data_IF_067337271697
#
_entry.id   IF_067337271697
#
_cell.length_a   1.000
_cell.length_b   1.000
_cell.length_c   1.000
_cell.angle_alpha   90.00
_cell.angle_beta   90.00
_cell.angle_gamma   90.00
#
_symmetry.space_group_name_H-M   'P 1'
#
loop_
_entity.id
_entity.type
_entity.pdbx_description
1 polymer ?
#
# COMPACT_ATOMS: atom_id res chain seq x y z
N UNK A 1 -8.32 -29.63 34.10
CA UNK A 1 -8.98 -29.43 33.15
C UNK A 1 -8.58 -30.57 31.78
N UNK A 2 -9.75 -30.19 30.84
CA UNK A 2 -9.85 -31.11 30.14
C UNK A 2 -8.69 -31.85 29.30
N UNK A 3 -8.83 -33.03 29.00
CA UNK A 3 -7.31 -33.67 27.98
C UNK A 3 -7.10 -33.17 26.66
N UNK A 4 -8.62 -32.56 26.32
CA UNK A 4 -7.99 -31.94 24.77
C UNK A 4 -7.28 -30.67 25.34
N UNK A 5 -7.67 -29.77 26.23
CA UNK A 5 -7.08 -28.53 26.82
C UNK A 5 -5.38 -28.59 27.01
N UNK A 6 -5.24 -29.53 28.05
CA UNK A 6 -3.66 -30.20 27.86
C UNK A 6 -2.65 -30.30 26.86
N UNK A 7 -2.93 -31.41 25.54
CA UNK A 7 -3.05 -31.41 24.47
C UNK A 7 -2.67 -30.02 24.08
N UNK A 8 -3.72 -29.27 24.06
CA UNK A 8 -3.93 -28.00 23.15
C UNK A 8 -2.73 -27.05 23.76
N UNK A 9 -2.33 -27.38 24.97
CA UNK A 9 -1.58 -25.95 25.43
C UNK A 9 -0.50 -26.49 25.26
N UNK A 10 0.25 -27.88 25.40
CA UNK A 10 1.68 -28.87 24.78
C UNK A 10 1.87 -28.04 23.56
N UNK A 11 0.98 -28.55 22.49
CA UNK A 11 1.19 -28.45 21.31
C UNK A 11 1.49 -26.55 21.21
N UNK A 12 0.78 -25.67 21.67
CA UNK A 12 1.19 -24.40 21.76
C UNK A 12 2.39 -23.83 22.25
N UNK A 13 2.87 -24.31 23.03
CA UNK A 13 4.10 -23.96 24.05
C UNK A 13 5.16 -24.70 23.25
N UNK A 14 5.23 -25.72 22.80
CA UNK A 14 6.13 -26.19 21.77
C UNK A 14 6.34 -25.41 20.81
N UNK A 15 5.20 -24.81 19.91
CA UNK A 15 5.72 -24.33 18.50
C UNK A 15 6.14 -22.84 18.90
N UNK A 16 5.87 -22.15 19.77
CA UNK A 16 5.86 -20.64 20.24
C UNK A 16 7.26 -20.80 20.62
N UNK A 17 7.33 -21.79 21.83
CA UNK A 17 9.32 -21.66 22.19
C UNK A 17 9.76 -21.99 21.25
N UNK A 18 9.70 -22.74 20.69
CA UNK A 18 10.85 -23.09 19.03
C UNK A 18 10.94 -21.50 18.45
N UNK A 19 10.37 -20.83 18.49
CA UNK A 19 10.19 -19.62 17.82
C UNK A 19 10.44 -18.09 18.58
N UNK A 20 10.25 -18.25 19.69
CA UNK A 20 10.62 -17.10 20.89
C UNK A 20 11.41 -15.81 19.85
N UNK A 21 10.53 -14.62 20.01
CA UNK A 21 11.00 -13.23 19.63
C UNK A 21 12.17 -13.17 20.90
N UNK A 22 13.76 -12.31 19.79
CA UNK A 22 14.38 -11.89 20.06
C UNK A 22 14.34 -10.91 20.95
N UNK A 23 15.13 -10.36 22.42
CA UNK A 23 14.58 -9.73 23.58
C UNK A 23 14.73 -8.60 22.77
N UNK A 24 15.22 -7.89 21.72
CA UNK A 24 15.08 -6.80 21.44
C UNK A 24 14.23 -6.51 20.15
N UNK A 25 13.29 -6.56 19.66
CA UNK A 25 12.73 -6.60 18.12
C UNK A 25 13.31 -5.19 17.55
N UNK A 26 13.27 -5.63 16.09
CA UNK A 26 14.17 -4.67 15.17
C UNK A 26 13.55 -3.44 14.75
N UNK A 27 13.92 -2.39 13.92
CA UNK A 27 13.12 -1.35 14.53
C UNK A 27 13.17 -0.67 13.00
N UNK A 28 14.43 -1.35 11.92
CA UNK A 28 14.56 -1.04 10.93
C UNK A 28 13.20 -1.88 10.36
N UNK A 29 12.63 -1.33 9.34
CA UNK A 29 11.56 -1.95 8.26
C UNK A 29 11.77 -2.72 7.23
N UNK A 30 13.08 -3.35 6.72
CA UNK A 30 13.93 -4.52 6.28
C UNK A 30 13.93 -5.71 6.82
N UNK A 31 14.54 -5.55 8.09
CA UNK A 31 14.57 -6.00 9.02
C UNK A 31 13.59 -6.94 10.14
N UNK A 32 12.16 -6.71 10.05
CA UNK A 32 10.63 -6.26 10.48
C UNK A 32 10.08 -7.53 9.26
N UNK A 33 10.61 -7.43 8.17
CA UNK A 33 9.88 -7.93 6.98
C UNK A 33 10.64 -9.95 7.03
N UNK A 34 11.62 -9.46 7.61
CA UNK A 34 11.77 -11.19 7.99
C UNK A 34 11.92 -11.63 9.42
N UNK A 35 10.75 -11.10 9.66
CA UNK A 35 10.62 -11.74 11.34
C UNK A 35 9.68 -13.08 11.20
N UNK A 36 9.88 -13.75 11.97
CA UNK A 36 8.87 -14.82 12.00
C UNK A 36 8.61 -15.16 13.54
N UNK A 37 8.49 -14.61 14.48
CA UNK A 37 8.64 -14.93 16.08
C UNK A 37 7.22 -14.69 16.67
N UNK A 38 7.08 -15.55 17.81
CA UNK A 38 6.20 -15.23 18.53
C UNK A 38 6.79 -14.89 20.30
N UNK A 39 5.81 -13.97 20.21
CA UNK A 39 6.13 -12.92 21.91
C UNK A 39 4.54 -13.60 22.68
N UNK A 40 5.00 -14.45 23.46
CA UNK A 40 3.39 -14.96 24.74
C UNK A 40 3.64 -14.29 25.78
N UNK A 41 2.34 -14.19 26.39
CA UNK A 41 1.83 -13.33 27.78
C UNK A 41 0.96 -14.19 28.44
N UNK A 42 0.71 -14.65 29.29
CA UNK A 42 0.10 -15.49 30.27
C UNK A 42 -0.10 -14.10 31.12
N UNK A 43 -1.58 -14.38 31.07
CA UNK A 43 -2.36 -13.39 32.37
C UNK A 43 -2.77 -14.68 33.78
N UNK A 44 -2.08 -14.75 34.45
CA UNK A 44 -2.21 -15.63 35.54
C UNK A 44 -3.41 -15.10 36.58
N UNK A 45 -4.55 -16.23 37.44
CA UNK A 45 -5.63 -15.24 37.77
C UNK A 45 -4.91 -14.46 39.43
N UNK A 46 -5.17 -13.15 39.56
CA UNK A 46 -4.74 -12.32 40.42
C UNK A 46 -3.24 -12.17 40.49
N UNK A 47 -2.53 -12.60 39.63
CA UNK A 47 -1.28 -12.26 39.46
C UNK A 47 -0.46 -11.28 38.46
N UNK A 48 0.48 -10.30 38.14
CA UNK A 48 1.29 -9.59 37.31
C UNK A 48 1.13 -10.45 36.11
N UNK A 49 1.23 -9.92 34.91
CA UNK A 49 1.23 -10.44 33.34
C UNK A 49 2.85 -10.93 33.52
N UNK A 50 2.58 -12.44 33.37
CA UNK A 50 3.95 -13.25 32.90
C UNK A 50 4.35 -13.50 31.23
N UNK A 51 5.57 -13.42 31.07
CA UNK A 51 5.83 -13.19 29.95
C UNK A 51 6.52 -14.77 29.26
N UNK A 52 6.58 -15.47 28.56
CA UNK A 52 6.99 -16.94 28.38
C UNK A 52 8.63 -17.09 28.42
N UNK A 53 9.20 -17.67 28.72
CA UNK A 53 10.77 -17.69 28.12
C UNK A 53 11.03 -19.52 27.71
N UNK A 54 10.17 -20.06 28.06
CA UNK A 54 10.58 -21.65 27.81
C UNK A 54 9.56 -22.76 28.16
N UNK A 55 9.63 -23.99 27.90
CA UNK A 55 8.56 -24.86 28.17
C UNK A 55 9.61 -26.04 28.09
N UNK A 56 9.96 -26.68 28.97
CA UNK A 56 10.55 -28.26 29.40
C UNK A 56 9.55 -29.47 29.95
N UNK A 57 9.19 -30.44 29.40
CA UNK A 57 8.55 -31.27 30.29
C UNK A 57 7.78 -31.03 31.16
N UNK A 58 6.52 -30.37 30.60
CA UNK A 58 5.37 -30.05 31.22
C UNK A 58 5.47 -28.96 32.31
N UNK A 59 6.58 -28.09 32.39
CA UNK A 59 6.94 -27.27 32.67
C UNK A 59 7.15 -25.90 32.55
N UNK A 60 6.53 -24.51 32.43
CA UNK A 60 6.82 -23.69 31.74
C UNK A 60 7.87 -22.74 32.36
N UNK A 61 8.11 -21.71 32.41
CA UNK A 61 9.06 -21.02 32.56
C UNK A 61 8.79 -19.89 32.10
N UNK A 62 8.89 -18.90 33.13
CA UNK A 62 7.98 -17.56 33.04
C UNK A 62 8.93 -16.35 33.55
N UNK A 63 8.60 -14.99 33.50
CA UNK A 63 9.27 -13.98 33.79
C UNK A 63 7.99 -12.66 34.30
N UNK A 64 7.80 -12.80 35.60
CA UNK A 64 6.66 -11.71 36.09
C UNK A 64 7.23 -10.12 35.20
N UNK A 65 6.55 -9.71 34.74
CA UNK A 65 6.69 -8.27 34.46
C UNK A 65 5.52 -7.54 35.76
N UNK A 66 6.51 -6.86 36.37
CA UNK A 66 5.78 -5.45 37.78
C UNK A 66 6.57 -4.57 37.34
N UNK A 67 5.66 -3.60 38.15
CA UNK A 67 6.85 -2.60 37.89
C UNK A 67 7.76 -1.76 36.86
N UNK A 68 7.41 -2.15 35.86
CA UNK A 68 8.34 -2.20 34.56
C UNK A 68 10.03 -2.60 34.89
N UNK A 69 9.64 -3.65 35.40
CA UNK A 69 11.20 -4.81 35.99
C UNK A 69 10.85 -6.00 35.50
N UNK A 70 11.57 -6.68 35.28
CA UNK A 70 11.11 -7.79 34.58
C UNK A 70 11.75 -9.21 35.93
N UNK A 71 11.06 -9.81 36.97
CA UNK A 71 11.12 -10.22 37.59
C UNK A 71 12.32 -11.74 37.25
N UNK A 72 13.01 -12.18 38.27
CA UNK A 72 13.01 -13.73 38.36
C UNK A 72 13.04 -15.05 37.28
N UNK A 73 13.20 -15.85 36.94
CA UNK A 73 12.22 -16.94 35.90
C UNK A 73 11.96 -17.55 37.29
N UNK A 74 10.58 -18.04 37.22
CA UNK A 74 9.97 -19.26 37.88
C UNK A 74 8.87 -20.15 37.00
N UNK A 75 8.95 -21.26 37.75
CA UNK A 75 8.59 -22.43 36.59
C UNK A 75 7.15 -22.76 37.27
N UNK A 76 6.13 -23.07 36.23
CA UNK A 76 4.99 -22.91 36.47
C UNK A 76 4.41 -24.13 36.47
N UNK A 77 3.70 -25.38 36.98
CA UNK A 77 3.08 -26.18 36.13
C UNK A 77 1.93 -25.89 35.16
N UNK A 78 1.75 -26.64 34.28
CA UNK A 78 1.17 -26.24 32.92
C UNK A 78 -0.69 -26.11 33.62
N UNK A 79 -0.62 -27.21 34.67
CA UNK A 79 -1.98 -27.14 35.38
C UNK A 79 -2.67 -25.76 35.61
N UNK A 80 -1.80 -24.76 36.21
CA UNK A 80 -2.08 -23.51 36.67
C UNK A 80 -2.29 -22.34 35.55
N UNK A 81 -2.17 -23.05 34.39
CA UNK A 81 -2.61 -21.99 33.10
C UNK A 81 -3.73 -22.24 32.85
N UNK A 82 -4.70 -21.45 32.43
CA UNK A 82 -5.98 -21.70 32.01
C UNK A 82 -5.55 -21.04 30.29
N UNK A 83 -6.33 -22.33 29.51
CA UNK A 83 -6.20 -21.73 28.13
C UNK A 83 -6.80 -20.83 27.66
N UNK A 84 -7.77 -19.53 28.49
CA UNK A 84 -8.75 -18.92 27.72
C UNK A 84 -7.04 -17.26 28.72
N UNK A 85 -6.75 -17.80 29.34
CA UNK A 85 -5.32 -16.65 29.47
C UNK A 85 -4.07 -16.40 28.57
N UNK A 86 -4.33 -17.24 27.34
CA UNK A 86 -2.94 -17.04 26.93
C UNK A 86 -3.35 -16.16 26.08
N UNK A 87 -2.43 -14.98 25.78
CA UNK A 87 -2.11 -14.31 25.13
C UNK A 87 -1.07 -14.76 23.97
N UNK A 88 -1.15 -14.30 22.91
CA UNK A 88 0.03 -14.85 21.78
C UNK A 88 0.03 -13.50 20.95
N UNK A 89 0.99 -13.02 20.82
CA UNK A 89 0.81 -11.87 19.65
C UNK A 89 2.55 -12.56 18.45
N UNK A 90 2.33 -13.16 17.28
CA UNK A 90 3.21 -13.64 16.57
C UNK A 90 3.11 -12.68 15.48
N UNK A 91 4.58 -11.98 15.23
CA UNK A 91 5.13 -11.04 14.41
C UNK A 91 5.69 -12.07 13.14
N UNK A 92 5.01 -11.73 12.12
CA UNK A 92 5.19 -12.10 10.74
C UNK A 92 5.35 -11.40 9.80
N UNK A 93 6.05 -11.02 8.77
CA UNK A 93 6.59 -10.05 7.68
C UNK A 93 6.57 -9.01 8.01
N UNK A 94 6.99 -8.31 9.41
CA UNK A 94 6.26 -7.13 9.62
C UNK A 94 4.91 -6.93 10.21
N UNK A 95 3.56 -8.06 10.15
CA UNK A 95 2.51 -7.89 10.66
C UNK A 95 2.77 -8.60 11.76
N UNK A 96 1.55 -7.66 12.73
CA UNK A 96 0.96 -8.51 14.07
C UNK A 96 -0.10 -9.32 14.00
N UNK A 97 0.16 -10.40 14.52
CA UNK A 97 -1.20 -11.66 14.45
C UNK A 97 -1.38 -11.94 15.90
N UNK A 98 -2.53 -11.51 16.42
CA UNK A 98 -2.79 -11.65 17.99
C UNK A 98 -3.95 -12.78 18.18
N UNK A 99 -3.49 -13.61 19.34
CA UNK A 99 -4.33 -14.38 19.82
C UNK A 99 -4.78 -14.44 21.29
N UNK A 100 -5.82 -13.99 21.44
CA UNK A 100 -6.61 -13.70 23.16
C UNK A 100 -6.86 -15.03 23.80
N UNK A 101 -6.75 -15.92 22.78
CA UNK A 101 -6.94 -17.76 23.85
C UNK A 101 -6.16 -18.66 22.89
N UNK A 102 -6.03 -20.04 23.46
CA UNK A 102 -5.56 -21.06 22.60
C UNK A 102 -6.29 -21.46 22.07
N UNK A 103 -7.76 -21.41 21.94
CA UNK A 103 -8.91 -22.12 21.16
C UNK A 103 -8.53 -20.89 19.56
N UNK A 104 -8.47 -20.07 20.21
CA UNK A 104 -8.17 -18.82 18.93
C UNK A 104 -7.30 -18.94 17.91
N UNK A 105 -6.10 -19.78 19.15
CA UNK A 105 -4.82 -19.97 18.05
C UNK A 105 -5.37 -21.23 17.21
N UNK A 106 -5.79 -22.06 17.72
CA UNK A 106 -5.49 -23.43 17.14
C UNK A 106 -6.62 -23.12 16.29
N UNK A 107 -7.93 -21.92 16.18
CA UNK A 107 -9.20 -22.02 14.77
C UNK A 107 -8.00 -21.44 13.69
N UNK A 108 -7.01 -20.42 14.08
CA UNK A 108 -6.18 -20.04 12.99
C UNK A 108 -4.75 -21.03 12.80
N UNK A 109 -4.34 -21.76 13.29
CA UNK A 109 -3.66 -22.71 13.01
C UNK A 109 -4.38 -23.78 12.13
N UNK A 110 -5.69 -23.77 12.40
CA UNK A 110 -6.48 -24.74 10.97
C UNK A 110 -6.59 -24.50 10.23
N UNK A 111 -7.55 -22.55 10.47
CA UNK A 111 -7.57 -21.95 9.30
C UNK A 111 -7.01 -21.01 8.78
N UNK A 112 -5.63 -20.41 8.66
CA UNK A 112 -4.25 -20.18 8.20
C UNK A 112 -5.19 -18.09 7.44
N UNK A 113 -6.35 -18.12 7.50
CA UNK A 113 -6.57 -16.92 6.83
C UNK A 113 -5.52 -15.76 7.05
N UNK A 114 -5.71 -15.14 8.38
CA UNK A 114 -4.68 -14.15 8.44
C UNK A 114 -2.90 -13.73 7.39
N UNK A 115 -2.76 -15.05 7.50
CA UNK A 115 -1.41 -15.63 7.10
C UNK A 115 -1.69 -15.82 5.64
N UNK A 116 -2.59 -16.25 5.00
CA UNK A 116 -2.85 -16.19 3.44
C UNK A 116 -3.22 -14.81 3.18
N UNK A 117 -3.89 -13.86 3.90
CA UNK A 117 -4.18 -12.77 3.56
C UNK A 117 -2.82 -11.83 3.46
N UNK A 118 -1.52 -12.10 4.15
CA UNK A 118 -0.41 -11.17 4.16
C UNK A 118 0.30 -12.26 2.61
N UNK A 119 0.34 -13.43 2.40
CA UNK A 119 1.48 -13.93 1.58
C UNK A 119 -0.02 -12.90 -0.12
N UNK A 120 -0.98 -12.68 0.08
CA UNK A 120 -1.79 -12.64 -1.27
C UNK A 120 -1.33 -11.06 -1.16
N UNK A 121 -1.33 -10.02 -0.89
CA UNK A 121 -1.24 -9.03 -0.19
C UNK A 121 0.22 -8.64 -0.53
N UNK A 122 1.21 -9.55 -0.03
CA UNK A 122 2.63 -9.11 -0.76
C UNK A 122 2.91 -9.22 -1.57
N UNK A 123 2.37 -10.73 -2.30
CA UNK A 123 2.56 -11.10 -3.49
C UNK A 123 1.66 -10.30 -4.75
N UNK A 124 0.45 -9.57 -4.62
CA UNK A 124 -0.30 -8.67 -5.28
C UNK A 124 0.52 -7.27 -5.04
N UNK A 125 1.30 -7.10 -4.36
CA UNK A 125 1.80 -5.87 -4.39
C UNK A 125 3.10 -5.92 -5.22
N UNK A 126 3.69 -7.13 -4.73
CA UNK A 126 4.97 -7.24 -5.58
C UNK A 126 4.97 -7.40 -7.12
N UNK A 127 3.88 -8.18 -7.19
CA UNK A 127 3.08 -8.07 -8.89
C UNK A 127 2.77 -6.77 -9.60
N UNK A 128 1.89 -5.80 -9.15
CA UNK A 128 1.58 -4.68 -9.24
C UNK A 128 2.95 -3.78 -9.54
N UNK A 129 4.31 -3.93 -8.28
CA UNK A 129 5.34 -3.14 -8.94
C UNK A 129 6.06 -3.88 -9.57
N UNK A 130 6.34 -4.96 -9.92
CA UNK A 130 6.82 -5.43 -11.24
C UNK A 130 6.00 -5.55 -12.98
N UNK A 131 4.82 -5.02 -12.78
CA UNK A 131 4.14 -4.51 -13.56
C UNK A 131 4.60 -3.07 -14.08
N UNK A 132 4.23 -2.36 -12.91
CA UNK A 132 4.80 -0.92 -12.72
C UNK A 132 6.05 -0.57 -13.66
N UNK A 133 7.12 -1.31 -12.77
CA UNK A 133 8.19 -1.30 -13.43
C UNK A 133 8.40 -1.45 -14.55
N UNK A 134 7.68 -2.50 -15.33
CA UNK A 134 8.02 -2.49 -17.13
C UNK A 134 7.15 -1.84 -17.65
N UNK A 135 6.36 -1.12 -16.78
CA UNK A 135 5.30 0.19 -17.67
C UNK A 135 6.81 1.07 -18.09
N UNK A 136 6.50 1.61 -19.77
CA UNK A 136 7.25 2.58 -19.91
C UNK A 136 6.92 3.96 -19.69
N UNK A 137 7.44 4.56 -19.22
CA UNK A 137 6.83 6.16 -18.51
C UNK A 137 7.33 6.83 -19.53
N UNK A 138 6.53 7.21 -20.37
CA UNK A 138 6.09 8.09 -21.27
C UNK A 138 6.56 9.40 -20.76
N UNK A 139 7.72 10.25 -21.04
CA UNK A 139 7.84 11.28 -20.52
C UNK A 139 6.98 12.12 -20.48
N UNK A 140 5.79 12.33 -19.56
CA UNK A 140 5.15 13.95 -20.02
C UNK A 140 5.05 15.10 -21.11
N UNK A 141 4.47 15.22 -21.43
CA UNK A 141 4.44 16.62 -22.48
C UNK A 141 4.62 17.53 -21.11
N UNK A 142 5.01 18.89 -21.46
CA UNK A 142 5.38 20.10 -20.82
C UNK A 142 4.23 20.75 -20.46
N UNK A 143 3.29 20.41 -21.19
CA UNK A 143 1.86 20.71 -21.13
C UNK A 143 1.05 19.85 -20.14
N UNK A 144 1.59 18.99 -20.56
CA UNK A 144 0.95 17.84 -19.22
C UNK A 144 0.90 17.82 -17.86
N UNK A 145 2.65 18.30 -17.29
CA UNK A 145 3.20 18.59 -16.32
C UNK A 145 2.83 19.99 -16.05
N UNK A 146 2.07 21.11 -16.67
CA UNK A 146 1.54 22.36 -16.52
C UNK A 146 0.14 22.12 -15.98
N UNK A 147 -0.19 20.96 -16.55
CA UNK A 147 -1.76 20.74 -16.26
C UNK A 147 -1.79 20.99 -15.03
N UNK A 148 -0.91 19.69 -14.41
CA UNK A 148 -1.39 18.97 -13.12
C UNK A 148 -0.59 20.34 -11.97
N UNK A 149 0.07 21.09 -12.17
CA UNK A 149 0.80 21.95 -11.06
C UNK A 149 -0.71 23.07 -11.39
N UNK A 150 -1.21 23.63 -12.15
CA UNK A 150 -2.37 24.53 -11.68
C UNK A 150 -3.46 23.96 -11.78
N UNK A 151 -4.00 22.70 -11.66
CA UNK A 151 -5.14 22.14 -11.27
C UNK A 151 -4.72 21.69 -10.00
N UNK A 152 -3.66 21.31 -9.54
CA UNK A 152 -3.54 21.25 -7.78
C UNK A 152 -3.41 22.29 -7.22
N UNK A 153 -2.69 23.70 -8.23
CA UNK A 153 -2.88 25.10 -7.86
C UNK A 153 -3.98 25.69 -7.56
N UNK A 154 -4.99 25.04 -7.79
CA UNK A 154 -6.47 25.66 -8.37
C UNK A 154 -7.42 24.92 -7.45
N UNK A 155 -7.12 23.63 -6.78
CA UNK A 155 -7.31 22.83 -5.88
C UNK A 155 -7.27 23.24 -4.46
N UNK A 156 -6.23 24.87 -4.49
CA UNK A 156 -5.69 24.79 -2.72
C UNK A 156 -4.89 24.34 -2.39
N UNK A 157 -4.06 23.20 -2.98
CA UNK A 157 -3.46 22.05 -2.27
C UNK A 157 -2.21 22.69 -2.60
N UNK A 158 -1.65 23.62 -1.65
CA UNK A 158 0.02 23.83 -1.07
C UNK A 158 0.68 23.11 -1.11
N UNK A 159 1.14 22.18 -1.91
CA UNK A 159 1.92 21.17 -2.29
C UNK A 159 3.33 21.72 -2.81
N UNK A 160 4.52 21.90 -1.98
CA UNK A 160 5.95 22.17 -2.60
C UNK A 160 6.05 21.49 -3.54
N UNK A 161 6.23 21.76 -4.77
CA UNK A 161 5.97 21.00 -6.32
C UNK A 161 7.61 20.46 -6.39
N UNK A 162 8.38 19.88 -5.17
CA UNK A 162 9.97 19.54 -5.98
C UNK A 162 9.25 18.36 -7.23
N UNK A 163 10.36 18.00 -7.77
CA UNK A 163 10.20 16.83 -8.85
C UNK A 163 9.48 15.40 -8.26
N UNK A 164 10.03 15.29 -7.17
CA UNK A 164 10.11 13.92 -6.25
C UNK A 164 8.23 14.04 -5.95
N UNK A 165 7.99 15.48 -5.83
CA UNK A 165 6.32 15.26 -5.17
C UNK A 165 5.21 15.20 -6.13
N UNK A 166 5.78 16.12 -7.58
CA UNK A 166 5.55 15.74 -8.83
C UNK A 166 5.65 14.58 -9.47
N UNK A 167 6.72 13.83 -8.93
CA UNK A 167 6.59 12.37 -9.65
C UNK A 167 5.43 11.43 -8.84
N UNK A 168 5.50 11.42 -7.86
CA UNK A 168 4.53 10.86 -6.91
C UNK A 168 2.80 10.90 -7.41
N UNK A 169 2.91 12.70 -7.90
CA UNK A 169 1.13 12.40 -8.36
C UNK A 169 0.93 12.37 -9.43
N UNK A 170 2.10 12.08 -10.22
CA UNK A 170 1.84 11.59 -11.86
C UNK A 170 1.88 10.35 -11.95
N UNK A 171 2.76 9.41 -11.09
CA UNK A 171 3.02 8.26 -11.27
C UNK A 171 2.69 7.34 -10.08
N UNK A 172 2.11 8.31 -9.19
CA UNK A 172 1.93 7.34 -7.72
C UNK A 172 3.52 6.98 -6.89
N UNK A 173 3.31 7.05 -5.67
CA UNK A 173 4.17 6.46 -5.21
C UNK A 173 5.21 5.13 -5.15
N UNK A 174 4.72 4.42 -6.47
CA UNK A 174 5.49 3.00 -6.72
C UNK A 174 6.90 3.65 -7.65
N UNK A 175 6.42 4.69 -7.84
CA UNK A 175 7.86 5.06 -8.50
C UNK A 175 8.85 5.53 -7.71
N UNK A 176 9.06 5.34 -6.43
CA UNK A 176 10.38 5.74 -5.97
C UNK A 176 10.88 3.91 -5.23
N UNK A 177 10.37 3.11 -6.18
CA UNK A 177 10.89 1.52 -6.25
C UNK A 177 11.12 1.16 -7.67
N UNK A 178 11.51 1.94 -8.44
CA UNK A 178 11.49 1.82 -9.99
C UNK A 178 13.53 1.66 -9.84
N UNK A 179 13.90 1.17 -10.69
CA UNK A 179 15.27 1.39 -10.93
C UNK A 179 16.21 2.44 -11.65
N UNK A 180 14.75 2.45 -12.54
CA UNK A 180 15.35 4.20 -13.63
C UNK A 180 14.41 5.76 -12.75
N UNK A 181 14.47 5.50 -11.47
CA UNK A 181 13.76 6.65 -10.60
C UNK A 181 14.57 7.66 -10.85
N UNK A 182 15.98 7.68 -10.45
CA UNK A 182 17.15 9.05 -10.54
C UNK A 182 16.78 9.83 -12.06
N UNK A 183 16.49 8.81 -12.94
CA UNK A 183 16.70 9.48 -14.13
C UNK A 183 15.40 9.79 -14.81
N UNK A 184 13.90 9.57 -14.24
CA UNK A 184 12.67 10.45 -14.36
C UNK A 184 12.83 11.35 -13.30
N UNK A 185 13.04 11.29 -12.09
CA UNK A 185 13.88 12.53 -11.53
C UNK A 185 14.26 13.79 -12.11
N UNK A 186 15.16 13.55 -12.83
CA UNK A 186 16.11 14.32 -13.51
C UNK A 186 15.45 14.94 -14.85
N UNK A 187 14.84 13.97 -15.44
CA UNK A 187 13.98 14.53 -16.41
C UNK A 187 12.97 14.99 -16.09
N UNK A 188 12.30 15.06 -15.07
CA UNK A 188 11.04 16.24 -14.55
C UNK A 188 11.51 17.31 -14.17
N UNK A 189 12.77 16.91 -13.38
CA UNK A 189 13.82 18.61 -13.31
C UNK A 189 13.74 19.10 -14.32
N UNK A 190 14.71 18.56 -15.55
CA UNK A 190 14.65 20.06 -16.65
C UNK A 190 13.70 20.27 -17.58
N UNK A 191 12.22 19.71 -17.16
CA UNK A 191 10.92 19.91 -17.55
C UNK A 191 10.59 21.60 -16.81
N UNK A 192 10.50 21.27 -15.66
CA UNK A 192 10.01 21.96 -14.94
C UNK A 192 10.85 23.61 -14.68
N UNK A 193 12.41 23.28 -14.78
CA UNK A 193 13.22 23.99 -15.37
C UNK A 193 12.93 24.91 -16.59
N UNK A 194 12.65 24.11 -17.70
CA UNK A 194 12.71 24.47 -19.62
C UNK A 194 10.80 25.45 -18.71
N UNK A 195 9.92 24.89 -17.97
CA UNK A 195 8.68 26.32 -17.74
C UNK A 195 8.73 26.70 -16.96
N UNK A 196 9.95 26.71 -16.24
CA UNK A 196 10.35 28.53 -15.66
C UNK A 196 11.19 29.30 -16.16
N UNK A 197 11.50 29.07 -17.33
CA UNK A 197 12.59 29.58 -18.41
C UNK A 197 11.81 30.09 -19.24
N UNK A 198 10.17 29.55 -19.71
CA UNK A 198 9.13 30.26 -20.39
C UNK A 198 8.64 30.82 -19.87
N UNK A 199 9.06 31.61 -18.23
CA UNK A 199 8.12 32.08 -17.46
C UNK A 199 6.38 31.43 -17.17
N UNK A 200 6.31 30.07 -17.90
CA UNK A 200 4.93 30.11 -17.41
C UNK A 200 4.65 29.46 -16.29
N UNK A 201 5.95 29.20 -15.24
CA UNK A 201 6.05 28.45 -13.66
C UNK A 201 7.24 29.57 -13.12
N UNK A 202 6.93 29.50 -12.13
CA UNK A 202 8.08 30.62 -11.19
C UNK A 202 8.38 29.77 -9.65
N UNK A 203 10.12 29.97 -9.62
CA UNK A 203 10.47 29.01 -9.02
C UNK A 203 10.80 30.16 -7.50
N UNK A 204 10.11 29.58 -6.49
CA UNK A 204 10.42 29.64 -4.89
C UNK A 204 11.39 28.63 -4.25
N UNK A 205 12.72 29.26 -4.39
CA UNK A 205 13.46 28.13 -3.46
C UNK A 205 13.28 26.88 -3.91
N UNK A 206 12.44 25.53 -3.55
CA UNK A 206 12.41 24.28 -3.91
C UNK A 206 11.00 24.53 -4.22
N UNK A 207 10.22 25.11 -4.15
CA UNK A 207 8.75 25.27 -4.76
C UNK A 207 8.41 25.91 -6.57
N UNK A 208 7.64 25.46 -7.16
CA UNK A 208 6.92 25.57 -8.51
C UNK A 208 5.53 26.07 -8.19
N UNK A 209 5.12 27.77 -8.71
CA UNK A 209 4.20 28.14 -8.44
C UNK A 209 3.65 28.63 -10.01
N UNK A 210 2.36 28.21 -10.52
CA UNK A 210 1.98 28.81 -11.63
C UNK A 210 1.80 30.46 -11.96
N UNK A 211 2.67 31.10 -12.77
CA UNK A 211 2.27 32.09 -13.40
C UNK A 211 1.02 32.54 -14.02
N UNK A 212 0.60 34.24 -14.24
CA UNK A 212 -0.56 34.54 -14.82
C UNK A 212 -0.51 34.39 -16.45
N UNK A 213 0.97 34.05 -16.83
CA UNK A 213 1.05 33.19 -18.66
C UNK A 213 0.80 32.36 -18.56
N UNK A 214 1.59 31.28 -17.74
CA UNK A 214 1.25 29.51 -17.17
C UNK A 214 -0.58 29.51 -17.57
N UNK A 215 -1.12 30.03 -16.42
CA UNK A 215 -2.58 30.19 -16.40
C UNK A 215 -3.08 30.00 -17.74
N UNK A 216 -2.91 31.58 -18.33
CA UNK A 216 -3.47 32.08 -19.81
C UNK A 216 -3.48 30.88 -20.70
N UNK A 217 -2.45 30.40 -21.03
CA UNK A 217 -2.02 29.32 -22.06
C UNK A 217 -2.53 28.00 -21.52
N UNK A 218 -2.50 27.47 -20.45
CA UNK A 218 -3.68 26.59 -19.52
C UNK A 218 -4.67 26.49 -20.31
N UNK A 219 -5.42 27.77 -19.94
CA UNK A 219 -6.98 28.21 -20.22
C UNK A 219 -7.42 28.00 -21.71
N UNK A 220 -6.20 28.43 -22.48
CA UNK A 220 -6.41 28.60 -24.15
C UNK A 220 -6.08 27.30 -24.36
N UNK A 221 -5.19 26.26 -24.02
CA UNK A 221 -5.31 24.91 -24.27
C UNK A 221 -6.43 23.78 -24.19
N UNK A 222 -6.80 24.32 -23.48
CA UNK A 222 -8.38 23.46 -22.50
C UNK A 222 -9.12 23.95 -23.78
N UNK A 223 -9.41 25.15 -23.97
CA UNK A 223 -10.44 25.22 -24.95
C UNK A 223 -10.38 25.04 -26.08
N UNK A 224 -8.94 24.63 -26.55
CA UNK A 224 -8.75 24.44 -28.43
C UNK A 224 -8.84 22.71 -27.89
N UNK A 225 -8.55 21.96 -26.93
CA UNK A 225 -9.16 20.93 -26.71
C UNK A 225 -10.10 20.27 -26.74
N UNK A 226 -11.41 21.20 -26.01
CA UNK A 226 -12.92 21.00 -26.12
C UNK A 226 -12.76 21.36 -27.36
N UNK A 227 -12.56 22.35 -28.07
CA UNK A 227 -13.18 22.96 -29.85
C UNK A 227 -13.02 21.95 -30.40
N UNK A 228 -11.54 21.09 -30.50
CA UNK A 228 -11.12 19.89 -30.91
C UNK A 228 -12.11 18.32 -30.98
N UNK A 229 -12.15 18.39 -29.66
CA UNK A 229 -13.52 17.16 -29.45
C UNK A 229 -14.39 17.35 -29.63
N UNK A 230 -14.89 18.77 -30.07
CA UNK A 230 -16.85 19.07 -31.07
C UNK A 230 -16.66 19.35 -32.00
N UNK A 231 -15.72 19.45 -32.76
CA UNK A 231 -15.08 19.55 -34.10
C UNK A 231 -15.32 18.06 -34.83
N UNK A 232 -14.61 17.22 -33.82
CA UNK A 232 -14.56 15.56 -34.07
C UNK A 232 -16.06 14.75 -33.88
N UNK A 233 -16.25 15.32 -32.93
CA UNK A 233 -17.81 14.61 -32.60
C UNK A 233 -18.90 15.38 -33.73
N UNK A 234 -18.98 16.63 -33.70
CA UNK A 234 -19.52 16.94 -35.35
C UNK A 234 -19.11 16.38 -36.67
N UNK A 235 -18.01 15.94 -36.98
CA UNK A 235 -17.44 14.95 -38.25
C UNK A 235 -18.19 14.05 -37.64
N UNK A 236 -18.31 13.02 -37.28
CA UNK A 236 -19.06 12.15 -37.10
C UNK A 236 -19.71 11.72 -37.20
N UNK A 237 -20.61 12.73 -36.57
CA UNK A 237 -22.04 13.03 -37.03
C UNK A 237 -22.28 13.39 -38.53
N UNK A 238 -21.49 14.25 -39.23
CA UNK A 238 -22.08 14.48 -40.91
C UNK A 238 -21.86 13.44 -41.58
N UNK A 239 -20.72 12.16 -41.24
CA UNK A 239 -20.11 11.17 -41.48
C UNK A 239 -21.56 10.37 -41.50
N UNK A 240 -22.23 10.49 -40.23
CA UNK A 240 -23.37 9.15 -40.24
C UNK A 240 -24.66 9.89 -40.87
N UNK A 241 -24.81 11.60 -40.91
CA UNK A 241 -25.64 11.41 -41.09
C UNK A 241 -26.02 11.01 -43.29
N UNK A 242 -24.55 11.93 -43.18
CA UNK A 242 -24.26 11.37 -45.43
C UNK A 242 -24.71 9.99 -45.57
N UNK A 243 -24.33 8.85 -44.93
CA UNK A 243 -24.80 7.56 -44.98
C UNK A 243 -25.94 7.73 -44.94
N UNK A 244 -26.57 8.16 -44.09
CA UNK A 244 -27.75 7.24 -43.94
C UNK A 244 -29.01 8.10 -45.44
N UNK A 245 -28.52 9.26 -45.32
CA UNK A 245 -28.87 9.83 -47.28
C UNK A 245 -28.84 9.19 -48.25
N UNK A 246 -27.20 8.33 -48.44
CA UNK A 246 -26.86 7.70 -49.05
C UNK A 246 -27.55 6.08 -49.37
N UNK A 247 -27.85 5.84 -47.86
CA UNK A 247 -28.69 4.39 -48.26
C UNK A 247 -30.18 4.74 -48.51
N UNK A 248 -30.62 5.66 -48.01
CA UNK A 248 -32.08 6.95 -48.61
C UNK A 248 -32.11 6.53 -49.89
N UNK A 249 -31.03 7.45 -50.26
CA UNK A 249 -31.20 7.49 -51.72
C UNK A 249 -31.17 6.14 -52.77
N UNK A 250 -30.00 5.31 -52.16
CA UNK A 250 -30.38 3.81 -53.18
C UNK A 250 -31.89 3.07 -52.75
N UNK A 251 -32.20 2.70 -51.85
CA UNK A 251 -33.63 2.42 -51.41
C UNK A 251 -34.66 3.59 -52.19
N UNK A 252 -34.53 4.63 -52.50
CA UNK A 252 -35.77 5.24 -53.53
C UNK A 252 -35.29 5.08 -54.89
N UNK A 253 -34.10 4.96 -55.44
CA UNK A 253 -33.60 4.54 -56.55
C UNK A 253 -34.02 3.49 -57.14
N UNK A 254 -33.88 2.35 -56.19
CA UNK A 254 -34.29 0.64 -56.12
C UNK A 254 -35.72 0.60 -55.96
N UNK A 255 -36.64 1.53 -55.71
CA UNK A 255 -38.08 1.84 -55.50
C UNK A 255 -38.74 2.05 -57.01
N UNK A 256 -37.96 3.65 -57.40
CA UNK A 256 -38.40 4.16 -58.33
C UNK A 256 -37.96 3.59 -60.04
N UNK A 257 -37.59 2.33 -59.73
CA UNK A 257 -36.65 1.15 -61.17
C UNK A 257 -37.71 0.12 -61.12
N UNK A 258 -38.11 -0.14 -60.46
CA UNK A 258 -39.19 -1.42 -60.53
C UNK A 258 -40.25 -0.75 -61.11
#
# INVERSE_FOLDING_TARGET
>A
MSRFNIWLLNRILEKVTAKECPDKLERLWEDRQKEDCYFTVLEIKGKPLAVLRGYSEHLVRVKYFSDNKYSDEKQLALNEILPNSLRINHYFHGNQINFNSAHHWFMISVFPWPYIRIRVNEALGSFLQARFNKKKIVTETRFAILRVVIEDYLDGRKLNYSAHNLAQRLYSDRIYLRPDFDEQIGKLGRILESLCESEYLQKNQLDYSPTGLGMSVFEKHEEEDRRHRQVVWTQWLLVALTLAIAAATVVQAFKAGT
#
